data_IF_913776251304
#
_entry.id   IF_913776251304
#
_cell.length_a   1.000
_cell.length_b   1.000
_cell.length_c   1.000
_cell.angle_alpha   90.00
_cell.angle_beta   90.00
_cell.angle_gamma   90.00
#
_symmetry.space_group_name_H-M   'P 1'
#
loop_
_entity.id
_entity.type
_entity.pdbx_description
1 polymer ?
#
# COMPACT_ATOMS: atom_id res chain seq x y z
N UNK A 1 -40.80 47.85 25.93
CA UNK A 1 -42.14 47.16 25.12
C UNK A 1 -41.24 45.30 25.47
N UNK A 2 -41.06 44.56 26.20
CA UNK A 2 -42.39 44.19 26.77
C UNK A 2 -42.81 43.29 25.21
N UNK A 3 -42.74 41.69 25.18
CA UNK A 3 -43.10 40.74 25.76
C UNK A 3 -42.11 39.48 25.93
N UNK A 4 -41.30 38.71 26.81
CA UNK A 4 -41.36 36.74 26.67
C UNK A 4 -42.30 35.81 26.72
N UNK A 5 -42.10 34.81 26.33
CA UNK A 5 -42.77 33.40 26.66
C UNK A 5 -43.42 32.92 25.40
N UNK A 6 -43.22 31.90 25.19
CA UNK A 6 -43.36 30.29 25.61
C UNK A 6 -44.55 29.92 25.56
N UNK A 7 -44.40 28.58 25.26
CA UNK A 7 -45.43 26.95 25.10
C UNK A 7 -46.32 27.36 24.58
N UNK A 8 -47.25 26.15 23.59
CA UNK A 8 -47.16 24.87 24.34
C UNK A 8 -47.11 24.24 23.38
N UNK A 9 -46.65 22.58 23.37
CA UNK A 9 -47.41 21.49 22.80
C UNK A 9 -48.87 21.09 23.16
N UNK A 10 -49.85 21.29 21.85
CA UNK A 10 -50.85 20.85 22.28
C UNK A 10 -51.72 20.94 20.69
N UNK A 11 -51.58 20.28 19.71
CA UNK A 11 -52.48 19.64 19.83
C UNK A 11 -51.83 18.06 18.79
N UNK A 12 -51.01 16.76 18.69
CA UNK A 12 -50.74 15.95 18.03
C UNK A 12 -51.59 14.85 18.05
N UNK A 13 -52.56 15.11 18.39
CA UNK A 13 -53.66 13.77 18.31
C UNK A 13 -54.86 13.96 17.71
N UNK A 14 -55.25 14.73 16.76
CA UNK A 14 -56.70 14.62 16.42
C UNK A 14 -56.21 14.99 14.62
N UNK A 15 -55.45 14.57 13.89
CA UNK A 15 -55.44 14.32 12.66
C UNK A 15 -54.90 13.17 11.67
N UNK A 16 -54.83 11.88 12.30
CA UNK A 16 -54.43 10.66 11.65
C UNK A 16 -56.16 9.75 11.68
N UNK A 17 -56.58 9.96 10.89
CA UNK A 17 -58.16 9.38 10.09
C UNK A 17 -57.99 9.49 9.03
N UNK A 18 -57.03 9.11 7.90
CA UNK A 18 -57.39 8.96 6.74
C UNK A 18 -56.26 8.41 5.58
N UNK A 19 -56.17 7.06 4.52
CA UNK A 19 -54.91 6.56 3.95
C UNK A 19 -55.05 7.72 3.28
N UNK A 20 -53.73 8.38 2.62
CA UNK A 20 -53.79 9.21 1.62
C UNK A 20 -53.55 10.94 1.68
N UNK A 21 -52.48 11.12 2.68
CA UNK A 21 -51.74 12.28 2.06
C UNK A 21 -51.02 12.60 2.79
N UNK A 22 -49.39 12.96 2.14
CA UNK A 22 -48.28 13.43 2.64
C UNK A 22 -48.35 15.01 2.55
N UNK A 23 -48.33 16.65 3.46
CA UNK A 23 -47.83 17.56 3.28
C UNK A 23 -46.82 18.06 3.27
N UNK A 24 -45.77 18.71 2.57
CA UNK A 24 -44.66 19.05 2.50
C UNK A 24 -45.31 20.36 1.95
N UNK A 25 -44.38 21.14 2.75
CA UNK A 25 -43.92 22.48 3.12
C UNK A 25 -42.37 23.04 2.25
N UNK A 26 -42.35 24.00 0.92
CA UNK A 26 -41.37 23.53 0.39
C UNK A 26 -40.99 25.47 0.18
N UNK A 27 -39.62 25.53 0.56
CA UNK A 27 -39.10 26.71 0.00
C UNK A 27 -38.62 26.30 -0.85
N UNK A 28 -38.25 27.57 -1.65
CA UNK A 28 -37.23 27.83 -3.23
C UNK A 28 -37.28 26.72 -4.25
N UNK A 29 -39.01 26.55 -4.65
CA UNK A 29 -38.86 26.99 -6.26
C UNK A 29 -38.61 25.47 -6.85
N UNK A 30 -38.79 24.24 -6.78
CA UNK A 30 -38.67 23.11 -7.69
C UNK A 30 -40.00 22.98 -8.18
N UNK A 31 -40.04 22.86 -9.05
CA UNK A 31 -41.40 22.42 -9.80
C UNK A 31 -41.15 20.39 -9.76
N UNK A 32 -42.28 19.94 -9.14
CA UNK A 32 -42.37 18.65 -8.74
C UNK A 32 -43.53 17.98 -10.05
N UNK A 33 -43.48 17.42 -10.85
CA UNK A 33 -44.69 16.81 -12.07
C UNK A 33 -45.03 15.29 -11.42
N UNK A 34 -46.44 15.29 -10.83
CA UNK A 34 -46.68 14.07 -10.33
C UNK A 34 -47.36 12.75 -11.23
N UNK A 35 -46.99 11.56 -11.46
CA UNK A 35 -47.05 10.70 -12.16
C UNK A 35 -48.40 9.88 -11.70
N UNK A 36 -49.52 9.64 -11.44
CA UNK A 36 -50.72 8.99 -11.07
C UNK A 36 -50.30 8.02 -12.20
N UNK A 37 -49.80 6.79 -11.44
CA UNK A 37 -50.37 5.18 -11.83
C UNK A 37 -51.83 4.50 -11.65
N UNK A 38 -52.60 4.49 -12.99
CA UNK A 38 -54.06 3.62 -12.51
C UNK A 38 -53.50 2.43 -12.30
N UNK A 39 -53.53 1.90 -11.48
CA UNK A 39 -54.06 0.02 -11.35
C UNK A 39 -54.99 -0.43 -12.30
N UNK A 40 -54.72 -1.30 -13.13
CA UNK A 40 -55.65 -2.20 -13.33
C UNK A 40 -57.11 -2.69 -12.56
N UNK A 41 -58.32 -2.37 -13.08
CA UNK A 41 -59.72 -2.86 -12.44
C UNK A 41 -59.36 -4.41 -11.86
N UNK A 42 -59.73 -4.80 -10.60
CA UNK A 42 -59.58 -5.97 -10.19
C UNK A 42 -61.28 -6.68 -10.64
N UNK A 43 -61.06 -8.18 -11.54
CA UNK A 43 -61.97 -9.05 -11.38
C UNK A 43 -61.65 -9.70 -10.11
N UNK A 44 -62.43 -10.06 -9.77
CA UNK A 44 -62.83 -10.69 -8.10
C UNK A 44 -62.97 -11.68 -8.38
N UNK A 45 -62.46 -13.51 -7.76
CA UNK A 45 -62.77 -14.46 -7.46
C UNK A 45 -61.91 -15.17 -6.15
N UNK A 46 -62.20 -15.56 -5.29
CA UNK A 46 -62.08 -16.06 -4.01
C UNK A 46 -61.39 -17.22 -4.10
N UNK A 47 -60.48 -17.02 -2.61
CA UNK A 47 -59.90 -18.43 -1.97
C UNK A 47 -58.50 -19.28 -2.12
N UNK A 48 -58.50 -19.83 -1.49
CA UNK A 48 -57.72 -20.03 -0.05
C UNK A 48 -56.16 -19.51 0.28
N UNK A 49 -55.82 -19.68 1.60
CA UNK A 49 -54.83 -19.13 2.09
C UNK A 49 -54.11 -20.35 2.63
N UNK A 50 -52.43 -20.72 2.38
CA UNK A 50 -51.62 -21.43 3.08
C UNK A 50 -50.28 -21.77 2.70
N UNK A 51 -49.67 -21.13 2.37
CA UNK A 51 -48.36 -21.30 2.34
C UNK A 51 -47.43 -20.12 2.72
N UNK A 52 -47.33 -20.17 4.24
CA UNK A 52 -45.94 -19.53 4.23
C UNK A 52 -44.57 -19.76 3.64
N UNK A 53 -43.64 -18.97 3.90
CA UNK A 53 -42.18 -19.31 3.79
C UNK A 53 -41.36 -19.57 2.22
N UNK A 54 -41.84 -18.52 1.42
CA UNK A 54 -40.01 -18.76 0.32
C UNK A 54 -39.76 -17.10 -0.13
N UNK A 55 -38.86 -16.59 0.34
CA UNK A 55 -38.61 -15.14 -0.29
C UNK A 55 -38.12 -15.48 -1.39
N UNK A 56 -38.42 -15.03 -2.51
CA UNK A 56 -38.06 -15.35 -4.01
C UNK A 56 -38.86 -14.24 -4.99
N UNK A 57 -38.72 -12.97 -4.56
CA UNK A 57 -39.10 -11.90 -4.99
C UNK A 57 -38.34 -11.63 -6.52
N UNK A 58 -38.38 -12.84 -7.11
CA UNK A 58 -37.87 -12.34 -8.87
C UNK A 58 -39.03 -12.26 -9.74
N UNK A 59 -39.88 -11.29 -9.93
CA UNK A 59 -41.20 -11.49 -10.50
C UNK A 59 -40.69 -10.80 -11.65
N UNK A 60 -40.07 -11.33 -12.63
CA UNK A 60 -39.99 -11.25 -14.02
C UNK A 60 -41.00 -10.47 -14.83
N UNK A 61 -40.80 -9.23 -15.36
CA UNK A 61 -41.71 -8.87 -16.40
C UNK A 61 -41.80 -9.44 -17.38
N UNK A 62 -42.93 -9.40 -17.69
CA UNK A 62 -43.08 -9.40 -19.42
C UNK A 62 -42.72 -8.49 -20.41
N UNK A 63 -41.24 -9.23 -21.17
CA UNK A 63 -40.74 -8.15 -21.89
C UNK A 63 -39.01 -8.31 -21.30
N UNK A 64 -38.15 -9.58 -20.10
CA UNK A 64 -37.28 -9.25 -19.36
C UNK A 64 -36.49 -8.55 -19.06
N UNK A 65 -37.14 -7.12 -18.89
CA UNK A 65 -36.11 -6.44 -18.34
C UNK A 65 -36.43 -6.75 -16.39
N UNK A 66 -35.67 -6.76 -15.80
CA UNK A 66 -35.65 -6.64 -14.40
C UNK A 66 -36.67 -5.84 -13.69
N UNK A 67 -37.52 -5.33 -12.80
CA UNK A 67 -38.31 -4.25 -12.33
C UNK A 67 -37.59 -3.66 -12.16
N UNK A 68 -36.20 -3.46 -11.28
CA UNK A 68 -35.31 -2.39 -10.67
C UNK A 68 -34.56 -1.70 -11.84
N UNK A 69 -34.80 -2.41 -13.46
CA UNK A 69 -34.12 -1.57 -14.48
C UNK A 69 -35.33 -0.21 -14.75
N UNK A 70 -36.51 -0.58 -14.67
CA UNK A 70 -37.22 0.42 -14.53
C UNK A 70 -37.65 1.48 -13.89
N UNK A 71 -36.55 1.36 -12.75
CA UNK A 71 -36.73 1.99 -11.65
C UNK A 71 -35.26 2.95 -11.57
N UNK A 72 -34.10 2.96 -11.98
CA UNK A 72 -33.20 3.10 -12.77
C UNK A 72 -33.36 4.43 -13.65
N UNK A 73 -32.84 5.57 -12.74
CA UNK A 73 -32.65 7.27 -13.60
C UNK A 73 -31.89 6.70 -15.01
N UNK A 74 -32.66 7.27 -16.51
CA UNK A 74 -31.90 6.87 -17.83
C UNK A 74 -30.94 7.35 -17.75
N UNK A 75 -30.14 8.16 -17.34
CA UNK A 75 -28.23 7.87 -17.47
C UNK A 75 -27.91 6.49 -16.58
N UNK A 76 -27.99 6.44 -15.35
CA UNK A 76 -27.86 5.52 -14.69
C UNK A 76 -27.69 3.96 -15.55
N UNK A 77 -29.01 4.23 -16.34
CA UNK A 77 -29.52 2.63 -17.21
C UNK A 77 -28.93 2.52 -18.29
N UNK A 78 -28.02 4.12 -18.84
CA UNK A 78 -27.70 3.74 -20.12
C UNK A 78 -25.99 3.57 -19.62
N UNK A 79 -25.30 3.78 -18.74
CA UNK A 79 -24.23 3.69 -18.42
C UNK A 79 -23.94 1.88 -18.10
N UNK A 80 -24.84 2.09 -17.29
CA UNK A 80 -24.98 0.31 -16.82
C UNK A 80 -25.24 -1.22 -17.92
N UNK A 81 -25.74 -0.30 -19.45
CA UNK A 81 -25.96 -1.01 -20.60
C UNK A 81 -24.54 -1.04 -21.59
N UNK A 82 -24.20 0.63 -21.49
CA UNK A 82 -22.55 0.42 -21.81
C UNK A 82 -21.43 -0.35 -21.13
N UNK A 83 -21.63 -0.18 -19.94
CA UNK A 83 -21.05 -1.28 -19.58
C UNK A 83 -20.77 -2.95 -19.34
N UNK A 84 -21.95 -3.41 -19.23
CA UNK A 84 -21.97 -4.81 -19.65
C UNK A 84 -21.93 -4.88 -21.06
N UNK A 85 -22.25 -4.13 -22.08
CA UNK A 85 -21.45 -4.31 -23.46
C UNK A 85 -20.02 -4.70 -24.08
N UNK A 86 -19.60 -3.52 -22.66
CA UNK A 86 -18.14 -3.18 -23.18
C UNK A 86 -17.12 -4.61 -22.10
N UNK A 87 -17.94 -5.04 -21.29
CA UNK A 87 -17.25 -6.52 -20.50
C UNK A 87 -17.55 -7.23 -21.48
N UNK A 88 -19.00 -7.27 -22.12
CA UNK A 88 -19.04 -8.56 -23.02
C UNK A 88 -17.99 -8.49 -24.27
N UNK A 89 -18.07 -7.51 -25.13
CA UNK A 89 -17.00 -7.40 -25.83
C UNK A 89 -15.42 -7.75 -25.41
N UNK A 90 -14.92 -7.14 -23.99
CA UNK A 90 -13.74 -7.66 -23.49
C UNK A 90 -14.17 -9.28 -23.25
N UNK A 91 -14.74 -10.35 -23.68
CA UNK A 91 -14.44 -11.33 -23.45
C UNK A 91 -14.86 -12.30 -21.88
N UNK A 92 -15.22 -10.77 -20.65
CA UNK A 92 -16.25 -11.22 -19.35
C UNK A 92 -16.83 -12.40 -19.58
N UNK A 93 -17.27 -12.92 -18.63
CA UNK A 93 -18.78 -14.15 -18.68
C UNK A 93 -19.49 -13.20 -18.33
N UNK A 94 -20.85 -13.48 -18.76
CA UNK A 94 -22.49 -13.14 -18.80
C UNK A 94 -22.12 -12.40 -17.11
N UNK A 95 -21.89 -12.97 -15.97
CA UNK A 95 -21.74 -12.90 -14.80
C UNK A 95 -20.86 -11.35 -14.19
N UNK A 96 -19.37 -11.71 -15.07
CA UNK A 96 -18.32 -10.63 -15.04
C UNK A 96 -19.12 -9.25 -15.33
N UNK A 97 -19.96 -9.68 -16.53
CA UNK A 97 -20.62 -8.53 -16.83
C UNK A 97 -21.61 -7.58 -16.31
N UNK A 98 -22.50 -8.30 -15.91
CA UNK A 98 -23.48 -7.70 -14.61
C UNK A 98 -22.92 -7.10 -13.55
N UNK A 99 -22.10 -7.46 -12.83
CA UNK A 99 -21.29 -7.17 -12.08
C UNK A 99 -20.90 -6.12 -12.37
N UNK A 100 -20.06 -5.53 -13.34
CA UNK A 100 -19.43 -4.68 -13.98
C UNK A 100 -20.33 -3.47 -14.43
N UNK A 101 -21.26 -3.91 -14.81
CA UNK A 101 -22.68 -2.89 -15.17
C UNK A 101 -23.09 -2.20 -14.02
N UNK A 102 -23.36 -3.08 -13.01
CA UNK A 102 -23.70 -2.86 -11.92
C UNK A 102 -23.07 -1.84 -10.47
N UNK A 103 -21.33 -2.30 -11.25
CA UNK A 103 -20.41 -1.23 -10.06
C UNK A 103 -20.73 0.09 -10.67
N UNK A 104 -20.89 0.25 -12.06
CA UNK A 104 -20.78 1.28 -12.87
C UNK A 104 -22.00 1.99 -13.12
N UNK A 105 -22.99 1.38 -12.68
CA UNK A 105 -24.18 1.89 -12.28
C UNK A 105 -24.17 2.78 -10.94
N UNK A 106 -23.41 2.13 -9.46
CA UNK A 106 -23.38 2.54 -8.74
C UNK A 106 -22.80 3.66 -8.50
N UNK A 107 -21.65 3.52 -9.40
CA UNK A 107 -20.57 4.69 -9.72
C UNK A 107 -21.32 6.11 -9.71
N UNK A 108 -22.17 6.05 -11.06
CA UNK A 108 -23.01 7.11 -11.11
C UNK A 108 -24.39 7.35 -10.59
N UNK A 109 -24.41 6.61 -9.69
CA UNK A 109 -25.42 6.49 -8.52
C UNK A 109 -24.65 7.52 -6.96
N UNK A 110 -24.09 7.46 -6.51
CA UNK A 110 -22.98 7.94 -5.92
C UNK A 110 -22.19 9.14 -6.81
N UNK A 111 -22.71 9.22 -8.09
CA UNK A 111 -22.28 11.21 -7.99
C UNK A 111 -21.53 11.37 -9.44
N UNK A 112 -20.83 9.98 -9.54
CA UNK A 112 -19.32 10.01 -10.29
C UNK A 112 -20.08 10.47 -12.04
N UNK A 113 -18.81 10.75 -12.26
CA UNK A 113 -19.37 11.09 -14.07
C UNK A 113 -19.25 9.56 -14.95
N UNK A 114 -19.41 9.74 -16.27
CA UNK A 114 -19.73 8.49 -17.00
C UNK A 114 -18.44 8.19 -17.53
N UNK A 115 -17.34 8.87 -17.25
CA UNK A 115 -15.91 7.88 -17.50
C UNK A 115 -15.14 7.33 -16.16
N UNK A 116 -15.18 8.03 -15.00
CA UNK A 116 -15.43 7.36 -13.80
C UNK A 116 -16.07 5.80 -13.43
N UNK A 117 -17.43 6.34 -14.06
CA UNK A 117 -18.20 5.14 -13.66
C UNK A 117 -18.04 3.88 -14.60
N UNK A 118 -17.60 4.01 -16.09
CA UNK A 118 -16.81 2.72 -16.57
C UNK A 118 -15.71 2.61 -16.36
N UNK A 119 -15.15 3.09 -15.55
CA UNK A 119 -13.47 3.03 -14.96
C UNK A 119 -13.91 1.60 -13.84
N UNK A 120 -14.52 2.04 -13.24
CA UNK A 120 -15.83 1.25 -12.13
C UNK A 120 -15.95 -0.26 -13.04
N UNK A 121 -16.37 0.03 -13.56
CA UNK A 121 -17.54 -1.10 -14.06
C UNK A 121 -16.12 -1.98 -14.99
N UNK A 122 -14.62 -1.32 -15.37
CA UNK A 122 -13.97 -2.16 -15.92
C UNK A 122 -12.99 -2.63 -14.45
N UNK A 123 -13.05 -2.09 -14.03
CA UNK A 123 -12.25 -2.53 -12.85
C UNK A 123 -12.99 -3.30 -12.18
N UNK A 124 -14.26 -3.88 -11.96
CA UNK A 124 -14.49 -4.53 -11.16
C UNK A 124 -14.84 -6.10 -11.84
N UNK A 125 -14.54 -5.69 -13.70
CA UNK A 125 -14.82 -7.38 -14.26
C UNK A 125 -13.26 -7.53 -14.13
N UNK A 126 -12.28 -6.79 -13.98
CA UNK A 126 -11.08 -6.98 -14.21
C UNK A 126 -10.40 -8.18 -12.58
N UNK A 127 -10.63 -7.48 -11.73
CA UNK A 127 -10.91 -8.13 -10.60
C UNK A 127 -11.78 -9.41 -10.18
N UNK A 128 -12.46 -9.48 -10.22
CA UNK A 128 -13.05 -10.29 -10.34
C UNK A 128 -12.86 -11.83 -11.16
N UNK A 129 -11.76 -11.58 -12.86
CA UNK A 129 -11.39 -12.19 -13.34
C UNK A 129 -10.14 -12.55 -13.14
N UNK A 130 -9.80 -12.29 -12.06
CA UNK A 130 -8.57 -12.43 -11.19
C UNK A 130 -8.85 -13.21 -9.97
N UNK A 131 -9.84 -13.59 -9.88
CA UNK A 131 -10.29 -14.54 -8.64
C UNK A 131 -10.69 -14.09 -7.19
N UNK A 132 -10.59 -12.45 -7.40
CA UNK A 132 -10.88 -11.30 -6.34
C UNK A 132 -12.27 -12.09 -5.62
N UNK A 133 -12.82 -11.93 -4.73
CA UNK A 133 -14.05 -11.52 -4.00
C UNK A 133 -14.85 -10.40 -4.44
N UNK A 134 -16.23 -10.70 -4.11
CA UNK A 134 -16.92 -9.33 -4.43
C UNK A 134 -16.55 -8.37 -4.07
N UNK A 135 -16.67 -8.28 -2.74
CA UNK A 135 -15.93 -7.05 -1.54
C UNK A 135 -14.62 -6.26 -2.07
N UNK A 136 -13.85 -7.55 -2.46
CA UNK A 136 -12.62 -7.03 -3.12
C UNK A 136 -12.57 -6.13 -4.03
N UNK A 137 -13.19 -6.43 -5.11
CA UNK A 137 -13.96 -6.19 -6.79
C UNK A 137 -14.32 -4.85 -6.53
N UNK A 138 -15.41 -4.70 -5.59
CA UNK A 138 -16.30 -3.89 -5.39
C UNK A 138 -15.59 -2.30 -4.96
N UNK A 139 -14.48 -2.45 -3.53
CA UNK A 139 -13.70 -2.02 -3.71
C UNK A 139 -12.57 -1.29 -4.59
N UNK A 140 -12.48 -2.01 -5.52
CA UNK A 140 -11.24 -1.44 -6.42
C UNK A 140 -12.09 -1.29 -7.49
N UNK A 141 -13.17 -0.87 -8.18
CA UNK A 141 -14.34 -0.48 -8.66
C UNK A 141 -14.03 1.32 -8.29
N UNK A 142 -14.42 1.21 -6.92
CA UNK A 142 -15.00 2.46 -6.22
C UNK A 142 -13.63 3.42 -6.41
N UNK A 143 -12.05 2.72 -6.05
CA UNK A 143 -10.73 3.28 -6.45
C UNK A 143 -10.65 3.64 -7.88
N UNK A 144 -11.20 2.79 -9.00
CA UNK A 144 -10.69 3.65 -10.03
C UNK A 144 -11.55 4.37 -10.34
N UNK A 145 -12.88 4.62 -10.05
CA UNK A 145 -13.99 5.53 -10.48
C UNK A 145 -13.07 6.76 -9.57
N UNK A 146 -12.77 6.51 -8.16
CA UNK A 146 -12.11 7.87 -7.11
C UNK A 146 -10.79 8.78 -8.53
N UNK A 147 -10.16 7.26 -8.57
CA UNK A 147 -8.52 7.92 -9.12
C UNK A 147 -9.07 8.88 -11.00
N UNK A 148 -10.07 8.03 -11.11
CA UNK A 148 -10.60 8.98 -12.41
C UNK A 148 -11.42 10.17 -12.37
N UNK A 149 -12.30 9.84 -11.42
CA UNK A 149 -12.48 11.66 -11.09
C UNK A 149 -11.86 12.90 -10.56
N UNK A 150 -10.10 11.78 -10.04
CA UNK A 150 -9.28 13.50 -9.85
C UNK A 150 -8.64 13.32 -11.09
N UNK A 151 -8.65 12.87 -12.00
CA UNK A 151 -7.93 13.23 -13.60
C UNK A 151 -7.15 12.52 -13.29
N UNK A 152 -6.77 11.45 -13.16
CA UNK A 152 -5.52 10.48 -12.89
C UNK A 152 -5.74 9.98 -14.16
N UNK A 153 -4.87 9.19 -14.93
CA UNK A 153 -4.92 8.32 -16.13
C UNK A 153 -5.57 6.90 -16.16
N UNK A 154 -6.02 6.87 -17.28
CA UNK A 154 -6.87 5.09 -16.84
C UNK A 154 -5.68 4.26 -16.80
N UNK A 155 -4.98 4.20 -17.13
CA UNK A 155 -3.76 3.28 -16.52
C UNK A 155 -3.30 3.13 -14.96
N UNK A 156 -3.27 4.46 -14.74
CA UNK A 156 -3.15 4.53 -12.47
C UNK A 156 -4.35 4.62 -12.19
N UNK A 157 -5.51 4.51 -12.60
CA UNK A 157 -7.02 4.16 -12.50
C UNK A 157 -6.57 2.98 -12.30
N UNK A 158 -6.72 2.13 -13.42
CA UNK A 158 -6.25 0.39 -13.03
C UNK A 158 -5.13 0.25 -12.01
N UNK A 159 -4.32 0.74 -11.87
CA UNK A 159 -3.48 0.45 -10.89
C UNK A 159 -4.14 0.62 -9.25
N UNK A 160 -4.72 1.60 -9.48
CA UNK A 160 -5.34 2.35 -7.89
C UNK A 160 -6.01 0.97 -7.59
N UNK A 161 -7.07 0.28 -8.83
CA UNK A 161 -8.04 -0.68 -8.61
C UNK A 161 -7.34 -2.52 -8.27
N UNK A 162 -6.32 -2.19 -8.95
CA UNK A 162 -5.16 -3.20 -8.37
C UNK A 162 -4.48 -3.53 -7.52
N UNK A 163 -4.39 -2.21 -6.63
CA UNK A 163 -3.36 -1.82 -6.20
C UNK A 163 -4.35 -2.13 -4.40
N UNK A 164 -5.76 -2.00 -4.69
CA UNK A 164 -6.81 -1.71 -3.52
C UNK A 164 -7.34 -3.12 -3.60
N UNK A 165 -7.42 -4.23 -4.50
CA UNK A 165 -7.98 -5.29 -4.66
C UNK A 165 -6.89 -6.29 -4.04
N UNK A 166 -5.71 -5.90 -4.42
CA UNK A 166 -4.43 -7.01 -3.85
C UNK A 166 -4.53 -6.58 -2.77
N UNK A 167 -4.11 -5.38 -1.57
CA UNK A 167 -3.71 -4.86 -0.43
C UNK A 167 -5.04 -5.30 0.62
N UNK A 168 -6.82 -5.69 0.16
CA UNK A 168 -7.59 -6.29 1.05
C UNK A 168 -7.34 -7.66 0.78
N UNK A 169 -6.81 -8.18 -0.62
CA UNK A 169 -6.93 -9.67 -0.20
C UNK A 169 -5.86 -10.24 0.27
N UNK A 170 -4.92 -9.17 0.77
CA UNK A 170 -3.47 -9.67 1.37
C UNK A 170 -4.04 -9.56 3.07
N UNK A 171 -5.47 -8.87 3.33
CA UNK A 171 -5.71 -8.67 4.85
C UNK A 171 -5.18 -7.29 5.33
N UNK A 172 -4.83 -6.24 4.80
CA UNK A 172 -4.43 -4.86 5.08
C UNK A 172 -5.52 -4.31 5.47
N UNK A 173 -5.56 -3.33 6.43
CA UNK A 173 -6.09 -2.31 7.09
C UNK A 173 -6.71 -0.65 6.15
N UNK A 174 -7.55 0.14 6.09
CA UNK A 174 -7.73 0.97 4.99
C UNK A 174 -5.99 1.86 4.67
N UNK A 175 -5.83 2.02 5.75
CA UNK A 175 -4.23 3.05 5.75
C UNK A 175 -3.31 2.71 5.12
N UNK A 176 -2.97 1.33 5.27
CA UNK A 176 -1.82 0.68 4.32
C UNK A 176 -2.96 0.26 2.82
N UNK A 177 -4.11 0.16 2.72
CA UNK A 177 -5.18 0.63 1.18
C UNK A 177 -4.34 1.67 0.68
N UNK A 178 -4.68 2.50 1.39
CA UNK A 178 -4.42 4.21 0.68
C UNK A 178 -3.16 4.39 0.26
N UNK A 179 -2.19 4.01 1.04
CA UNK A 179 -0.60 4.00 0.66
C UNK A 179 -0.52 3.03 -0.14
N UNK A 180 -0.99 1.58 -0.49
CA UNK A 180 -0.90 1.16 -1.63
C UNK A 180 -1.34 1.74 -3.34
N UNK A 181 -2.47 2.46 -2.79
CA UNK A 181 -3.20 3.16 -3.74
C UNK A 181 -2.22 4.35 -4.44
N UNK A 182 -1.46 5.16 -3.87
CA UNK A 182 -0.85 5.95 -3.71
C UNK A 182 0.23 5.77 -4.26
N UNK A 183 0.98 4.91 -3.81
CA UNK A 183 2.63 4.57 -4.54
C UNK A 183 2.57 3.71 -5.69
N UNK A 184 1.12 3.04 -5.84
CA UNK A 184 0.95 2.29 -7.26
C UNK A 184 0.43 3.31 -8.63
N UNK A 185 -0.23 4.74 -8.22
CA UNK A 185 -0.79 5.95 -9.11
C UNK A 185 0.78 6.31 -9.46
N UNK A 186 1.47 7.08 -7.72
CA UNK A 186 2.43 7.49 -8.27
C UNK A 186 3.50 7.38 -9.54
N UNK A 187 3.86 5.99 -9.38
CA UNK A 187 5.00 4.36 -9.96
C UNK A 187 4.55 4.89 -11.37
N UNK A 188 3.00 4.42 -11.66
CA UNK A 188 2.54 4.76 -13.05
C UNK A 188 2.46 6.41 -13.89
N UNK A 189 1.90 7.25 -13.17
CA UNK A 189 2.62 9.01 -13.27
C UNK A 189 3.91 9.25 -13.68
N UNK A 190 4.91 8.06 -12.85
CA UNK A 190 6.33 8.34 -13.23
C UNK A 190 6.59 7.60 -14.29
N UNK A 191 5.69 6.98 -15.21
CA UNK A 191 6.16 6.33 -16.33
C UNK A 191 6.53 4.66 -15.79
N UNK A 192 6.93 4.36 -14.57
CA UNK A 192 7.05 2.75 -14.02
C UNK A 192 5.67 1.74 -14.92
N UNK A 193 6.10 0.35 -15.07
CA UNK A 193 5.66 -0.54 -15.66
C UNK A 193 4.55 -1.09 -14.58
N UNK A 194 3.17 -1.53 -14.85
CA UNK A 194 2.54 -1.88 -14.35
C UNK A 194 3.08 -2.81 -13.48
N UNK A 195 3.77 -3.91 -13.38
CA UNK A 195 4.73 -4.56 -12.37
C UNK A 195 5.36 -3.64 -11.43
N UNK A 196 6.04 -2.66 -11.90
CA UNK A 196 6.53 -1.68 -11.11
C UNK A 196 5.96 -1.29 -9.95
N UNK A 197 4.37 -0.80 -10.55
CA UNK A 197 3.44 -0.10 -9.74
C UNK A 197 2.65 -1.05 -8.48
N UNK A 198 2.74 -2.28 -8.93
CA UNK A 198 2.17 -3.27 -8.51
C UNK A 198 3.42 -3.61 -6.97
N UNK A 199 4.66 -3.42 -7.34
CA UNK A 199 5.37 -4.14 -6.17
C UNK A 199 5.64 -2.75 -5.75
N UNK A 200 5.32 -1.57 -5.83
CA UNK A 200 5.70 0.28 -5.19
C UNK A 200 4.27 -0.42 -4.41
N UNK A 201 3.27 -0.41 -4.56
CA UNK A 201 1.82 -0.53 -4.01
C UNK A 201 1.90 -1.51 -2.75
N UNK A 202 2.73 -3.00 -3.01
CA UNK A 202 2.93 -4.03 -2.16
C UNK A 202 3.69 -3.46 -0.64
N UNK A 203 4.75 -2.86 -1.59
CA UNK A 203 5.80 -2.63 -0.45
C UNK A 203 5.49 -0.96 0.19
N UNK A 204 4.54 -0.28 -0.16
CA UNK A 204 4.12 1.15 1.30
C UNK A 204 2.70 0.07 1.93
N UNK A 205 1.94 -0.99 1.34
CA UNK A 205 1.41 -1.73 2.30
C UNK A 205 1.96 -2.12 3.04
N UNK A 206 2.86 -2.75 3.00
CA UNK A 206 3.54 -3.23 4.12
C UNK A 206 4.60 -2.87 5.02
N UNK A 207 4.81 -1.28 4.51
CA UNK A 207 5.32 -0.80 5.53
C UNK A 207 4.69 -0.07 6.48
N UNK A 208 3.34 0.45 5.57
CA UNK A 208 1.99 1.05 6.66
C UNK A 208 1.84 0.20 8.08
N UNK A 209 1.72 -1.37 7.29
CA UNK A 209 1.05 -2.31 8.63
C UNK A 209 2.13 -2.58 9.54
N UNK A 210 3.68 -2.55 9.18
CA UNK A 210 4.67 -2.32 9.89
C UNK A 210 4.62 -1.17 10.55
N UNK A 211 3.80 -0.60 11.02
CA UNK A 211 4.01 0.70 11.60
C UNK A 211 4.97 1.84 11.13
N UNK A 212 5.31 2.06 9.75
CA UNK A 212 5.67 3.13 9.25
C UNK A 212 5.03 4.48 8.93
N UNK A 213 6.07 5.34 8.65
CA UNK A 213 5.21 6.39 8.73
C UNK A 213 4.81 6.72 7.24
N UNK A 214 4.20 7.67 6.83
CA UNK A 214 3.57 7.66 5.04
C UNK A 214 4.66 8.27 4.42
N UNK A 215 5.27 8.87 4.69
CA UNK A 215 7.14 9.23 3.95
C UNK A 215 7.76 7.73 3.70
N UNK A 216 7.99 6.84 5.04
CA UNK A 216 8.35 5.61 4.86
C UNK A 216 8.12 4.62 3.53
N UNK A 217 6.26 4.64 3.91
CA UNK A 217 5.90 3.87 2.90
C UNK A 217 5.72 4.57 1.42
N UNK A 218 5.90 5.79 1.16
CA UNK A 218 6.30 6.28 0.07
C UNK A 218 7.45 6.44 -0.51
N UNK A 219 8.79 6.06 0.55
CA UNK A 219 10.06 5.64 -0.28
C UNK A 219 10.13 4.44 -0.49
N UNK A 220 9.18 3.19 0.31
CA UNK A 220 9.50 2.06 0.10
C UNK A 220 8.82 1.59 -1.19
N UNK A 221 7.59 2.70 -1.66
CA UNK A 221 6.80 1.88 -2.99
C UNK A 221 7.88 2.39 -4.16
N UNK A 222 8.53 4.15 -4.27
CA UNK A 222 9.44 4.14 -4.78
C UNK A 222 10.83 2.94 -5.09
N UNK A 223 11.36 2.51 -4.23
CA UNK A 223 12.69 1.70 -4.12
C UNK A 223 12.18 0.65 -4.88
N UNK A 224 10.97 0.31 -4.19
CA UNK A 224 10.48 -1.42 -5.16
C UNK A 224 10.35 -1.25 -6.55
N UNK A 225 9.42 0.14 -6.73
CA UNK A 225 9.26 0.12 -8.30
C UNK A 225 10.69 0.69 -9.22
N UNK A 226 11.38 1.51 -8.94
CA UNK A 226 12.88 1.04 -9.18
C UNK A 226 13.59 0.02 -9.44
N UNK A 227 13.51 -0.67 -8.43
CA UNK A 227 14.06 -2.91 -8.03
C UNK A 227 13.59 -3.19 -9.42
N UNK A 228 12.45 -3.16 -9.84
CA UNK A 228 11.64 -3.86 -11.27
C UNK A 228 12.14 -3.21 -11.83
N UNK A 229 12.00 -1.82 -12.15
CA UNK A 229 12.67 -1.41 -13.40
C UNK A 229 14.05 -1.66 -13.69
N UNK A 230 15.15 -1.85 -12.65
CA UNK A 230 16.47 -2.08 -13.15
C UNK A 230 16.56 -3.50 -13.52
N UNK A 231 15.63 -4.34 -13.76
CA UNK A 231 15.57 -5.68 -14.10
C UNK A 231 15.20 -6.55 -12.68
N UNK A 232 15.20 -6.23 -11.44
CA UNK A 232 15.41 -7.16 -10.03
C UNK A 232 13.80 -7.73 -10.18
N UNK A 233 14.44 -8.77 -9.67
CA UNK A 233 12.90 -9.60 -9.42
C UNK A 233 11.92 -9.30 -8.08
N UNK A 234 10.72 -10.00 -8.14
CA UNK A 234 9.58 -8.72 -7.16
C UNK A 234 10.18 -9.29 -5.94
N UNK A 235 10.82 -10.57 -5.55
CA UNK A 235 11.44 -10.67 -3.95
C UNK A 235 12.03 -9.22 -3.83
N UNK A 236 13.01 -9.39 -4.49
CA UNK A 236 14.06 -8.27 -4.57
C UNK A 236 13.51 -6.93 -4.14
N UNK A 237 12.47 -6.48 -5.35
CA UNK A 237 11.59 -5.49 -4.87
C UNK A 237 10.87 -5.39 -3.63
N UNK A 238 10.67 -6.26 -3.39
CA UNK A 238 10.13 -6.24 -2.06
C UNK A 238 10.70 -5.65 -0.73
N UNK A 239 12.03 -6.55 -0.93
CA UNK A 239 13.39 -6.73 0.34
C UNK A 239 13.91 -5.00 -0.15
N UNK A 240 13.90 -4.43 -0.60
CA UNK A 240 14.05 -3.15 -1.50
C UNK A 240 13.29 -1.81 -1.11
N UNK A 241 12.17 -2.04 -1.06
CA UNK A 241 10.91 -1.58 -0.52
C UNK A 241 11.17 -1.55 1.20
N UNK A 242 11.65 -2.46 1.85
CA UNK A 242 11.67 -2.56 2.79
C UNK A 242 12.94 -2.16 3.92
N UNK A 243 14.09 -2.15 3.17
CA UNK A 243 15.08 -1.46 3.36
C UNK A 243 15.10 -0.41 3.00
N UNK A 244 14.26 0.29 2.43
CA UNK A 244 13.90 1.90 2.63
C UNK A 244 13.34 2.31 3.35
N UNK A 245 12.14 1.79 3.95
CA UNK A 245 10.88 2.06 5.13
C UNK A 245 12.00 1.95 6.19
N UNK A 246 12.63 0.78 6.46
CA UNK A 246 13.38 0.81 7.90
C UNK A 246 14.80 2.07 8.13
N UNK A 247 15.23 2.56 6.87
CA UNK A 247 16.10 3.30 6.72
C UNK A 247 15.47 4.67 7.02
N UNK A 248 14.36 4.94 6.70
CA UNK A 248 13.63 6.52 7.07
C UNK A 248 12.91 6.51 8.50
N UNK A 249 12.86 5.48 9.08
CA UNK A 249 12.52 5.32 10.70
C UNK A 249 13.56 5.41 11.77
N UNK A 250 14.92 5.37 10.74
CA UNK A 250 15.61 5.16 11.79
C UNK A 250 16.22 6.46 11.27
N UNK A 251 15.51 7.46 10.97
CA UNK A 251 15.82 8.74 11.05
C UNK A 251 17.00 9.10 9.31
N UNK A 252 17.36 7.99 8.81
CA UNK A 252 17.99 8.80 7.17
C UNK A 252 17.36 9.22 6.36
N UNK A 253 17.69 10.31 5.29
CA UNK A 253 17.45 10.88 4.45
C UNK A 253 16.77 9.89 3.31
N UNK A 254 15.98 10.45 2.23
CA UNK A 254 15.40 9.73 1.06
C UNK A 254 16.16 8.89 0.62
N UNK A 255 17.44 9.73 0.09
CA UNK A 255 18.21 9.65 -0.58
C UNK A 255 18.93 8.14 -0.15
N UNK A 256 19.44 8.13 0.94
CA UNK A 256 20.06 7.19 1.88
C UNK A 256 19.14 5.99 1.63
N UNK A 257 17.80 5.86 1.98
CA UNK A 257 16.83 5.22 1.56
C UNK A 257 16.99 4.43 0.66
N UNK A 258 16.95 5.24 -0.63
CA UNK A 258 17.12 4.61 -1.46
C UNK A 258 18.03 3.74 -1.87
N UNK A 259 18.99 3.99 -1.80
CA UNK A 259 20.54 3.57 -1.71
C UNK A 259 20.45 2.04 -0.59
N UNK A 260 19.47 1.85 0.39
CA UNK A 260 19.82 0.70 1.04
C UNK A 260 18.61 0.11 0.30
N UNK A 261 18.00 0.33 -0.61
CA UNK A 261 16.77 -0.63 -0.72
C UNK A 261 17.61 -0.94 -2.27
N UNK A 262 18.02 -0.45 -2.88
CA UNK A 262 18.89 -0.80 -4.10
C UNK A 262 20.34 -1.91 -3.46
N UNK A 263 20.62 -1.83 -2.20
CA UNK A 263 21.50 -2.69 -1.67
C UNK A 263 20.80 -3.96 -0.83
N UNK A 264 19.52 -3.98 -0.71
CA UNK A 264 18.72 -5.23 -0.59
C UNK A 264 18.55 -5.71 -1.75
N UNK A 265 18.19 -5.01 -2.60
CA UNK A 265 17.74 -5.55 -4.08
C UNK A 265 18.60 -6.65 -4.26
N UNK A 266 19.89 -5.87 -4.82
CA UNK A 266 21.18 -6.69 -5.22
C UNK A 266 21.54 -8.11 -4.28
N UNK A 267 21.41 -7.93 -3.05
CA UNK A 267 21.36 -8.83 -2.32
C UNK A 267 20.88 -10.23 -2.56
N UNK A 268 19.43 -10.08 -2.80
CA UNK A 268 18.42 -11.09 -2.41
C UNK A 268 18.64 -11.92 -4.65
N UNK A 269 18.99 -11.06 -5.00
CA UNK A 269 19.44 -11.69 -6.35
C UNK A 269 20.85 -12.41 -6.49
N UNK A 270 21.32 -11.55 -5.71
CA UNK A 270 22.98 -12.68 -5.14
C UNK A 270 22.30 -13.56 -4.47
N UNK A 271 21.19 -14.29 -4.50
CA UNK A 271 20.69 -15.48 -3.74
C UNK A 271 21.01 -15.34 -2.18
N UNK A 272 21.45 -14.09 -1.94
CA UNK A 272 21.05 -14.12 -0.19
C UNK A 272 19.99 -14.08 0.45
N UNK A 273 19.95 -14.49 1.97
CA UNK A 273 18.93 -14.37 2.67
C UNK A 273 17.57 -13.25 3.10
N UNK A 274 16.85 -13.36 3.29
CA UNK A 274 16.10 -12.01 3.57
C UNK A 274 16.32 -11.16 4.87
N UNK A 275 17.43 -11.67 5.97
CA UNK A 275 17.99 -11.24 7.17
C UNK A 275 19.45 -10.27 6.42
N UNK A 276 20.37 -11.17 5.43
CA UNK A 276 21.58 -10.31 4.72
C UNK A 276 21.12 -9.38 4.21
N UNK A 277 20.03 -9.55 3.50
CA UNK A 277 19.91 -8.55 2.16
C UNK A 277 19.31 -7.37 3.26
N UNK A 278 18.43 -7.61 4.25
CA UNK A 278 17.97 -6.20 5.07
C UNK A 278 19.31 -6.17 5.81
N UNK A 279 20.42 -6.65 6.54
CA UNK A 279 21.80 -6.16 7.19
C UNK A 279 22.93 -4.80 5.94
N UNK A 280 22.61 -5.90 5.13
CA UNK A 280 23.27 -4.62 3.25
C UNK A 280 22.52 -3.38 3.39
N UNK A 281 21.11 -3.28 2.83
CA UNK A 281 20.38 -2.29 3.24
C UNK A 281 20.78 -1.12 4.23
N UNK A 282 20.88 -1.72 5.45
CA UNK A 282 21.48 -1.09 6.98
C UNK A 282 22.83 -0.33 7.35
N UNK A 283 23.75 -1.64 6.47
CA UNK A 283 25.19 -1.21 6.46
C UNK A 283 25.20 0.18 5.32
N UNK A 284 24.54 -0.28 4.22
CA UNK A 284 24.74 1.20 3.37
C UNK A 284 24.28 1.94 4.01
N UNK A 285 22.97 2.56 4.46
CA UNK A 285 22.03 4.00 5.47
C UNK A 285 23.50 4.50 6.67
N UNK A 286 23.86 3.24 7.53
CA UNK A 286 25.00 3.60 8.51
C UNK A 286 26.02 4.43 7.97
N UNK A 287 26.71 3.57 6.82
CA UNK A 287 27.77 4.11 5.61
C UNK A 287 27.76 5.59 5.29
N UNK A 288 26.66 5.48 4.48
CA UNK A 288 26.08 7.66 4.05
C UNK A 288 25.90 8.22 5.35
N UNK A 289 25.40 7.62 6.11
CA UNK A 289 25.08 8.65 7.25
C UNK A 289 26.42 9.56 7.94
N UNK A 290 27.25 8.31 7.93
CA UNK A 290 29.05 8.73 8.24
C UNK A 290 29.96 9.58 7.23
N UNK A 291 29.13 9.88 6.30
CA UNK A 291 29.98 10.65 4.74
C UNK A 291 30.28 9.80 3.78
N UNK A 292 30.36 8.20 4.15
CA UNK A 292 31.34 7.23 3.10
C UNK A 292 30.89 7.91 1.97
N UNK A 293 31.63 7.39 0.43
CA UNK A 293 31.10 7.28 -0.48
C UNK A 293 30.45 6.04 -0.94
N UNK A 294 29.47 6.65 -2.23
CA UNK A 294 28.59 5.16 -2.25
C UNK A 294 29.08 3.89 -2.40
N UNK A 295 30.15 3.79 -3.48
CA UNK A 295 30.88 3.28 -4.04
C UNK A 295 31.39 2.35 -2.52
N UNK A 296 32.13 2.64 -1.13
CA UNK A 296 32.47 2.33 -0.23
C UNK A 296 31.17 1.41 0.65
N UNK A 297 29.90 2.54 0.65
CA UNK A 297 28.83 2.24 1.51
C UNK A 297 28.26 0.67 0.79
N UNK A 298 28.62 0.83 -0.48
CA UNK A 298 27.53 -0.14 -1.16
C UNK A 298 28.81 -1.67 -1.03
N UNK A 299 29.96 -1.49 -0.93
CA UNK A 299 31.14 -2.56 -0.73
C UNK A 299 30.62 -3.06 0.74
N UNK A 300 30.45 -2.43 1.86
CA UNK A 300 30.40 -2.72 3.19
C UNK A 300 28.74 -3.43 2.93
N UNK A 301 27.66 -2.96 2.06
CA UNK A 301 26.57 -3.97 2.03
C UNK A 301 26.55 -5.30 1.58
N UNK A 302 27.35 -5.25 0.48
CA UNK A 302 28.17 -6.68 0.29
C UNK A 302 29.00 -7.19 1.07
N UNK A 303 29.74 -6.75 1.77
CA UNK A 303 30.16 -7.24 3.02
C UNK A 303 29.27 -7.92 4.27
N UNK A 304 28.05 -7.41 4.57
CA UNK A 304 27.53 -7.72 5.35
C UNK A 304 26.59 -8.85 5.22
N UNK A 305 26.19 -8.50 3.75
CA UNK A 305 25.27 -9.52 3.48
C UNK A 305 25.76 -11.13 3.23
N UNK A 306 27.23 -10.90 3.41
CA UNK A 306 28.13 -12.37 3.53
C UNK A 306 28.47 -12.64 4.96
N UNK A 307 27.94 -11.91 5.90
CA UNK A 307 28.09 -11.74 7.28
C UNK A 307 29.46 -11.52 7.48
N UNK A 308 30.75 -11.09 6.63
CA UNK A 308 31.93 -10.16 6.91
C UNK A 308 31.28 -9.46 7.93
N UNK A 309 32.26 -9.19 9.18
CA UNK A 309 32.39 -8.83 10.17
C UNK A 309 33.21 -7.19 9.86
N UNK A 310 34.14 -7.72 8.67
CA UNK A 310 35.48 -6.55 9.09
C UNK A 310 35.81 -5.99 7.20
N UNK A 311 35.58 -4.68 7.07
CA UNK A 311 35.80 -4.65 5.90
C UNK A 311 37.00 -4.85 5.28
N UNK A 312 38.09 -4.93 6.38
CA UNK A 312 39.68 -5.41 5.38
C UNK A 312 39.30 -6.90 4.90
N UNK A 313 38.06 -7.79 5.26
CA UNK A 313 38.14 -9.21 4.66
C UNK A 313 37.53 -9.59 3.59
N UNK A 314 36.56 -7.97 3.19
CA UNK A 314 35.93 -7.30 2.14
C UNK A 314 36.67 -6.96 1.03
N UNK A 315 37.70 -5.79 1.19
CA UNK A 315 38.84 -5.62 0.50
C UNK A 315 40.05 -6.44 0.01
N UNK A 316 40.36 -7.73 1.12
CA UNK A 316 40.92 -8.61 0.64
C UNK A 316 40.58 -9.82 0.03
N UNK A 317 39.41 -10.05 -0.07
CA UNK A 317 38.77 -10.50 -0.94
C UNK A 317 38.51 -10.12 -2.49
N UNK A 318 38.17 -8.89 -2.52
CA UNK A 318 38.11 -8.02 -3.59
C UNK A 318 39.36 -8.20 -4.52
N UNK A 319 40.09 -7.80 -3.23
CA UNK A 319 41.87 -7.99 -3.60
C UNK A 319 41.91 -9.09 -4.40
N UNK A 320 41.79 -10.46 -4.06
CA UNK A 320 42.38 -11.90 -4.18
C UNK A 320 40.93 -12.53 -5.19
N UNK A 321 40.16 -11.48 -5.55
CA UNK A 321 39.06 -12.19 -7.38
C UNK A 321 40.13 -11.02 -7.82
N UNK A 322 40.03 -9.91 -8.28
CA UNK A 322 40.94 -9.06 -8.49
C UNK A 322 42.20 -9.39 -9.56
N UNK A 323 43.11 -10.46 -8.05
CA UNK A 323 44.47 -11.30 -8.83
C UNK A 323 44.29 -12.39 -9.29
N UNK A 324 42.67 -12.98 -9.20
CA UNK A 324 41.98 -14.30 -10.28
C UNK A 324 41.91 -14.08 -11.28
N UNK A 325 41.18 -12.86 -11.42
CA UNK A 325 41.04 -12.52 -13.15
C UNK A 325 42.70 -11.96 -13.37
N UNK A 326 43.19 -11.49 -12.90
CA UNK A 326 44.40 -10.80 -13.43
C UNK A 326 45.64 -12.27 -14.43
N UNK A 327 44.97 -13.60 -14.12
CA UNK A 327 45.59 -14.47 -14.52
C UNK A 327 44.91 -15.46 -16.00
N UNK A 328 44.98 -14.96 -16.94
CA UNK A 328 45.36 -15.58 -18.23
C UNK A 328 45.98 -14.20 -19.04
N UNK A 329 47.07 -13.95 -18.98
CA UNK A 329 48.28 -13.22 -19.45
C UNK A 329 47.51 -13.81 -20.88
N UNK A 330 47.38 -12.87 -22.32
CA UNK A 330 47.80 -13.18 -23.28
C UNK A 330 49.05 -12.55 -23.49
N UNK A 331 50.25 -13.48 -23.71
CA UNK A 331 51.53 -12.99 -23.64
C UNK A 331 52.09 -11.40 -24.10
N UNK A 332 51.72 -11.08 -25.01
CA UNK A 332 51.65 -9.63 -25.87
C UNK A 332 51.26 -8.42 -25.29
N UNK A 333 51.01 -8.11 -23.82
CA UNK A 333 50.61 -6.61 -23.91
C UNK A 333 50.93 -6.53 -22.27
N UNK A 334 51.91 -6.17 -22.17
CA UNK A 334 52.50 -6.02 -20.89
C UNK A 334 53.02 -4.37 -20.27
N UNK A 335 52.21 -3.38 -19.64
CA UNK A 335 53.16 -2.04 -19.44
C UNK A 335 52.08 -1.02 -19.91
N UNK A 336 51.13 -0.25 -19.40
CA UNK A 336 51.24 0.33 -17.87
C UNK A 336 49.96 0.18 -17.06
N UNK A 337 49.97 -0.75 -16.12
CA UNK A 337 48.68 -0.55 -15.17
C UNK A 337 49.33 -0.63 -13.79
N UNK A 338 50.79 -1.40 -13.48
CA UNK A 338 51.04 -1.59 -12.60
C UNK A 338 52.11 0.04 -11.30
N UNK A 339 51.91 0.91 -12.80
CA UNK A 339 52.21 2.30 -12.35
C UNK A 339 51.12 3.12 -11.97
N UNK A 340 50.15 2.89 -12.00
CA UNK A 340 49.05 4.00 -11.59
C UNK A 340 48.55 3.09 -10.57
N UNK A 341 48.43 1.72 -10.30
CA UNK A 341 48.19 1.78 -8.71
C UNK A 341 48.81 2.01 -7.65
N UNK A 342 50.13 2.22 -8.04
CA UNK A 342 51.86 2.71 -7.19
C UNK A 342 51.85 3.69 -6.62
N UNK A 343 51.30 4.88 -7.81
CA UNK A 343 51.15 6.19 -7.61
C UNK A 343 50.22 6.49 -6.91
N UNK A 344 49.13 5.79 -6.28
CA UNK A 344 47.63 6.10 -5.72
C UNK A 344 47.61 5.90 -4.66
N UNK A 345 48.11 5.02 -4.77
CA UNK A 345 48.74 3.97 -2.70
C UNK A 345 49.70 4.23 -2.35
N UNK A 346 50.32 5.08 -2.13
CA UNK A 346 51.57 5.14 -0.90
C UNK A 346 51.49 4.91 0.69
N UNK A 347 51.56 3.90 1.35
CA UNK A 347 51.42 3.42 2.34
C UNK A 347 51.93 4.59 3.44
N UNK A 348 52.16 5.46 3.02
CA UNK A 348 52.53 6.71 4.10
C UNK A 348 51.45 7.45 4.05
N UNK A 349 50.28 7.31 3.40
CA UNK A 349 49.08 7.91 3.51
C UNK A 349 48.16 7.04 4.23
N UNK A 350 48.56 5.80 4.10
CA UNK A 350 47.41 4.71 4.97
C UNK A 350 47.82 4.60 6.21
N UNK A 351 49.38 5.23 6.95
CA UNK A 351 50.25 5.37 8.25
C UNK A 351 49.22 6.50 8.68
N UNK A 352 49.12 7.58 8.17
CA UNK A 352 48.49 8.95 8.51
C UNK A 352 46.93 8.96 8.91
N UNK A 353 45.88 8.32 7.92
CA UNK A 353 44.69 7.98 8.53
C UNK A 353 44.07 6.77 9.66
N UNK A 354 45.07 5.93 9.80
CA UNK A 354 45.09 4.82 11.15
C UNK A 354 45.74 5.11 12.33
N UNK A 355 45.12 5.80 12.98
CA UNK A 355 45.31 5.51 14.52
C UNK A 355 43.56 5.05 14.85
N UNK A 356 43.02 3.73 14.52
CA UNK A 356 41.68 3.52 14.49
C UNK A 356 41.71 2.87 16.38
N UNK A 357 42.59 3.23 17.23
CA UNK A 357 42.63 3.43 18.59
C UNK A 357 41.69 4.31 19.50
N UNK A 358 41.87 5.75 18.77
CA UNK A 358 41.30 6.65 19.25
C UNK A 358 39.90 6.43 18.96
N UNK A 359 39.06 5.81 17.48
CA UNK A 359 37.73 5.68 16.99
C UNK A 359 37.46 4.68 18.41
N UNK A 360 38.09 3.81 18.11
CA UNK A 360 37.25 2.71 19.32
C UNK A 360 37.19 3.04 20.79
N UNK A 361 38.23 4.28 21.11
CA UNK A 361 38.10 4.78 22.65
C UNK A 361 37.35 5.98 22.77
N UNK A 362 36.40 6.58 21.21
CA UNK A 362 35.47 7.29 21.49
C UNK A 362 34.23 7.06 21.49
N UNK A 363 34.40 5.88 20.82
CA UNK A 363 32.80 5.04 20.68
C UNK A 363 32.52 4.09 22.13
N UNK A 364 33.71 3.34 22.51
CA UNK A 364 33.92 2.86 24.41
C UNK A 364 33.59 4.09 25.28
N UNK A 365 33.88 5.30 25.20
CA UNK A 365 33.47 6.70 25.99
C UNK A 365 32.34 7.20 25.99
N UNK A 366 31.28 7.08 24.15
CA UNK A 366 30.03 7.52 24.19
C UNK A 366 29.24 6.41 24.65
N UNK A 367 29.43 4.65 24.61
CA UNK A 367 28.89 3.80 24.91
C UNK A 367 28.52 3.50 26.86
N UNK A 368 30.04 3.97 26.79
CA UNK A 368 29.92 3.59 28.86
C UNK A 368 29.01 4.84 29.34
N UNK A 369 28.21 5.80 28.70
CA UNK A 369 27.46 7.20 29.00
C UNK A 369 26.33 7.34 29.34
N UNK A 370 25.87 6.00 30.10
CA UNK A 370 24.36 5.88 30.28
C UNK A 370 24.29 4.93 31.50
N UNK A 371 25.35 4.84 32.53
CA UNK A 371 24.73 4.55 33.83
C UNK A 371 24.46 5.73 34.45
N UNK A 372 22.88 5.33 34.31
CA UNK A 372 21.84 6.37 35.63
C UNK A 372 21.55 5.11 36.66
N UNK A 373 21.96 5.87 37.34
CA UNK A 373 21.42 5.14 38.86
C UNK A 373 20.29 4.87 38.82
N UNK A 374 19.86 3.42 39.41
CA UNK A 374 18.89 3.06 39.72
C UNK A 374 18.89 1.34 40.27
N UNK A 375 19.91 0.62 40.69
CA UNK A 375 19.69 -0.41 41.81
C UNK A 375 20.50 -0.68 42.60
N UNK A 376 20.81 0.12 43.79
CA UNK A 376 21.31 -0.17 44.78
C UNK A 376 20.47 0.25 45.76
N UNK A 377 19.61 -0.10 45.93
CA UNK A 377 18.20 0.05 46.87
C UNK A 377 17.18 -0.96 47.07
N UNK A 378 17.81 -2.52 46.91
CA UNK A 378 16.92 -3.73 47.06
C UNK A 378 17.81 -4.82 47.34
N UNK A 379 19.04 -4.63 47.67
CA UNK A 379 19.76 -5.94 47.96
C UNK A 379 19.98 -5.68 49.84
N UNK A 380 19.63 -4.70 50.23
CA UNK A 380 19.74 -4.32 51.66
C UNK A 380 18.60 -5.03 52.87
N UNK A 381 17.59 -5.50 52.09
CA UNK A 381 16.55 -6.08 52.77
C UNK A 381 16.30 -7.22 53.48
N UNK A 382 17.23 -7.84 52.97
CA UNK A 382 16.94 -9.88 52.95
C UNK A 382 18.53 -10.54 53.85
N UNK A 383 19.06 -9.70 54.75
CA UNK A 383 19.97 -9.97 55.59
C UNK A 383 19.70 -9.88 56.90
N UNK A 384 18.65 -9.48 57.30
CA UNK A 384 18.38 -9.02 58.94
C UNK A 384 16.93 -10.04 59.33
N UNK A 385 17.17 -10.92 59.59
CA UNK A 385 16.29 -11.77 60.54
C UNK A 385 16.17 -13.36 59.99
N UNK A 386 17.19 -13.76 61.27
CA UNK A 386 17.37 -15.09 61.78
C UNK A 386 18.28 -14.53 63.23
N UNK A 387 17.87 -13.80 63.88
CA UNK A 387 17.77 -14.20 65.89
C UNK A 387 16.72 -14.08 66.19
N UNK A 388 15.73 -15.25 66.65
CA UNK A 388 15.63 -15.30 68.47
C UNK A 388 14.13 -14.32 68.64
N UNK A 389 13.43 -14.43 68.90
CA UNK A 389 12.46 -14.41 70.23
C UNK A 389 11.22 -15.20 70.28
N UNK A 390 10.98 -16.67 71.19
CA UNK A 390 9.78 -17.09 71.81
C UNK A 390 9.29 -15.96 72.54
N UNK A 391 8.27 -15.78 73.03
CA UNK A 391 7.81 -15.85 74.31
C UNK A 391 5.77 -15.60 74.09
N UNK A 392 4.95 -16.83 74.47
CA UNK A 392 3.78 -16.76 74.96
C UNK A 392 2.86 -17.06 73.80
#
# INVERSE_FOLDING_TARGET
MLMDTHATLASAQDFLSGPEKAVVLLKDGVEVRRWTVRAPARVAAEAPPEAAARPALFMKAEGGAKLGDLLLAPPVRAVRDAAYKAAIGARHSAEEAEMAAMAAGDAMAAGFDFESAMAAGRAMAAALRQGHTYGEAKAAAHAAALATSKGYSAAAADAAAAATARAISAGHGPDAVAAAVKAAIAAIESSFTHNAAMAAGDAAANAITSGASDLAAEVAGEAAASAIMDGHTYRAAMAAGAAAANAIMAGHEREIALLSGQAAANAIDDGRSWEEAMAAGRAVADAKASGMSTWEAMSMAQAAALGMHSYEMVLLQGKQELRRWQMKPQPDAVEPVEAYLDTVLSEEQLSGLMTTEKMVDSLSRTVGGTETAGSAEESRKTAANKDGCAVM
#
